data_IF_893203510376
#
_entry.id   IF_893203510376
#
_cell.length_a   1.000
_cell.length_b   1.000
_cell.length_c   1.000
_cell.angle_alpha   90.00
_cell.angle_beta   90.00
_cell.angle_gamma   90.00
#
_symmetry.space_group_name_H-M   'P 1'
#
loop_
_entity.id
_entity.type
_entity.pdbx_description
1 polymer ?
#
# COMPACT_ATOMS: atom_id res chain seq x y z
N UNK A 1 1.69 -53.98 48.82
CA UNK A 1 2.93 -54.70 47.78
C UNK A 1 2.13 -54.95 45.91
N UNK A 2 2.45 -54.40 45.09
CA UNK A 2 1.62 -54.03 44.02
C UNK A 2 0.84 -54.97 43.70
N UNK A 3 -0.35 -54.94 42.87
CA UNK A 3 -0.79 -55.31 41.33
C UNK A 3 -1.50 -54.05 40.45
N UNK A 4 -1.39 -54.59 39.30
CA UNK A 4 -1.64 -53.54 38.23
C UNK A 4 -3.41 -53.62 38.02
N UNK A 5 -3.73 -51.95 37.82
CA UNK A 5 -5.10 -51.86 37.04
C UNK A 5 -4.51 -51.21 35.61
N UNK A 6 -5.39 -51.89 34.40
CA UNK A 6 -4.95 -50.91 33.19
C UNK A 6 -5.61 -50.10 33.00
N UNK A 7 -5.61 -48.91 32.74
CA UNK A 7 -6.40 -47.58 31.86
C UNK A 7 -5.43 -47.27 30.91
N UNK A 8 -6.79 -47.26 29.73
CA UNK A 8 -6.27 -46.95 28.36
C UNK A 8 -5.54 -45.63 27.90
N UNK A 9 -4.80 -46.03 27.01
CA UNK A 9 -4.13 -44.72 26.30
C UNK A 9 -5.40 -44.49 25.60
N UNK A 10 -5.00 -42.64 25.96
CA UNK A 10 -5.66 -41.50 24.52
C UNK A 10 -4.25 -41.11 24.01
N UNK A 11 -3.67 -40.95 22.83
CA UNK A 11 -2.79 -40.37 22.49
C UNK A 11 -2.74 -38.79 22.49
N UNK A 12 -1.12 -38.32 23.14
CA UNK A 12 -0.77 -37.16 23.62
C UNK A 12 -1.03 -36.28 22.07
N UNK A 13 -1.52 -35.16 22.99
CA UNK A 13 -1.52 -33.32 22.27
C UNK A 13 -0.28 -33.64 20.81
N UNK A 14 -1.16 -33.83 19.43
CA UNK A 14 -0.13 -32.85 18.79
C UNK A 14 0.27 -31.52 18.82
N UNK A 15 1.83 -31.21 19.20
CA UNK A 15 2.74 -30.23 18.91
C UNK A 15 2.52 -29.87 18.18
N UNK A 16 1.77 -28.73 17.58
CA UNK A 16 1.47 -28.42 15.94
C UNK A 16 2.97 -27.14 16.19
N UNK A 17 4.28 -27.82 15.83
CA UNK A 17 5.40 -27.23 15.45
C UNK A 17 5.69 -26.35 14.42
N UNK A 18 4.18 -25.36 14.78
CA UNK A 18 4.53 -23.79 14.07
C UNK A 18 5.41 -22.73 14.90
N UNK A 19 6.76 -22.56 14.21
CA UNK A 19 7.55 -21.81 15.48
C UNK A 19 6.95 -19.97 15.59
N UNK A 20 6.69 -19.92 17.02
CA UNK A 20 6.73 -18.40 17.44
C UNK A 20 6.54 -16.99 16.41
N UNK A 21 5.52 -16.72 15.91
CA UNK A 21 5.73 -15.82 15.10
C UNK A 21 6.76 -14.31 15.82
N UNK A 22 7.47 -13.37 15.17
CA UNK A 22 8.65 -12.96 15.69
C UNK A 22 7.69 -11.55 16.42
N UNK A 23 7.72 -11.04 17.96
CA UNK A 23 7.44 -10.18 18.01
C UNK A 23 7.90 -8.86 18.06
N UNK A 24 7.32 -7.50 17.91
CA UNK A 24 7.89 -6.28 17.34
C UNK A 24 8.63 -5.70 18.02
N UNK A 25 9.45 -6.22 19.34
CA UNK A 25 10.27 -6.58 20.45
C UNK A 25 11.40 -7.33 20.17
N UNK A 26 11.44 -8.66 18.76
CA UNK A 26 12.71 -9.44 19.06
C UNK A 26 13.77 -9.15 17.43
N UNK A 27 12.94 -7.55 17.38
CA UNK A 27 13.68 -7.12 15.99
C UNK A 27 14.81 -5.79 16.50
N UNK A 28 16.19 -6.45 16.78
CA UNK A 28 17.19 -5.35 17.35
C UNK A 28 17.59 -4.53 16.21
N UNK A 29 16.78 -3.23 15.69
CA UNK A 29 17.37 -2.29 14.24
C UNK A 29 18.89 -1.98 14.76
N UNK A 30 19.88 -2.42 14.01
CA UNK A 30 21.40 -1.51 13.34
C UNK A 30 20.90 -0.47 12.51
N UNK A 31 21.60 0.28 12.48
CA UNK A 31 21.77 1.16 11.98
C UNK A 31 21.89 0.76 10.43
N UNK A 32 21.56 1.47 9.72
CA UNK A 32 21.24 1.32 7.88
C UNK A 32 22.87 2.21 7.97
N UNK A 33 23.36 1.34 6.67
CA UNK A 33 24.73 1.86 6.35
C UNK A 33 24.33 2.47 5.15
N UNK A 34 23.18 2.71 4.61
CA UNK A 34 23.66 3.79 3.56
C UNK A 34 23.17 5.40 3.95
N UNK A 35 24.13 6.23 3.48
CA UNK A 35 24.09 7.94 3.51
C UNK A 35 22.38 7.95 3.13
N UNK A 36 21.81 8.85 4.65
CA UNK A 36 20.51 8.43 4.57
C UNK A 36 19.97 10.00 3.06
N UNK A 37 18.75 9.80 2.60
CA UNK A 37 18.15 10.24 1.12
C UNK A 37 18.33 11.37 1.69
N UNK A 38 18.43 12.64 0.53
CA UNK A 38 17.97 14.16 0.95
C UNK A 38 16.62 14.38 1.20
N UNK A 39 15.90 13.73 1.12
CA UNK A 39 14.28 14.05 0.91
C UNK A 39 13.46 13.54 1.68
N UNK A 40 13.78 12.80 3.17
CA UNK A 40 13.53 12.27 4.18
C UNK A 40 14.15 12.84 5.34
N UNK A 41 13.31 13.54 6.30
CA UNK A 41 13.37 14.51 7.37
C UNK A 41 13.98 13.93 8.84
N UNK A 42 14.03 12.79 8.62
CA UNK A 42 14.38 11.63 9.55
C UNK A 42 15.10 10.35 9.27
N UNK A 43 15.74 9.81 10.28
CA UNK A 43 16.08 8.25 10.06
C UNK A 43 14.83 7.24 9.80
N UNK A 44 14.69 6.41 8.98
CA UNK A 44 13.31 5.32 9.17
C UNK A 44 13.55 4.61 10.73
N UNK A 45 14.31 4.07 11.00
CA UNK A 45 14.19 3.88 12.55
C UNK A 45 14.36 4.84 13.63
N UNK A 46 14.60 6.18 13.45
CA UNK A 46 13.42 7.61 13.74
C UNK A 46 12.05 7.72 13.68
N UNK A 47 11.67 8.08 12.31
CA UNK A 47 10.55 7.40 12.00
C UNK A 47 9.99 6.23 12.93
N UNK A 48 10.01 5.14 12.59
CA UNK A 48 9.68 4.05 13.78
C UNK A 48 9.43 4.24 14.88
N UNK A 49 10.29 4.41 15.60
CA UNK A 49 10.17 4.29 17.06
C UNK A 49 9.21 5.85 17.38
N UNK A 50 9.19 6.90 16.57
CA UNK A 50 7.90 7.87 16.75
C UNK A 50 6.68 7.54 16.88
N UNK A 51 6.53 6.88 15.73
CA UNK A 51 5.50 6.42 15.11
C UNK A 51 5.04 5.02 15.87
N UNK A 52 5.75 4.19 16.71
CA UNK A 52 6.00 3.24 17.67
C UNK A 52 5.44 3.67 18.89
N UNK A 53 6.16 4.98 19.32
CA UNK A 53 5.93 5.35 20.55
C UNK A 53 4.54 6.15 20.54
N UNK A 54 4.05 6.62 19.35
CA UNK A 54 2.64 6.97 19.51
C UNK A 54 1.37 5.75 19.83
N UNK A 55 1.79 5.21 19.29
CA UNK A 55 0.90 4.03 18.66
C UNK A 55 1.18 2.86 20.41
N UNK A 56 1.98 3.04 21.05
CA UNK A 56 2.11 2.58 22.13
C UNK A 56 0.81 2.06 23.28
N UNK A 57 0.53 3.45 23.43
CA UNK A 57 -0.78 3.19 24.66
C UNK A 57 -1.88 2.90 24.14
N UNK A 58 -1.99 2.61 22.70
CA UNK A 58 -3.30 2.17 22.44
C UNK A 58 -3.69 1.11 21.16
N UNK A 59 -2.08 0.44 20.93
CA UNK A 59 -2.42 -0.61 19.85
C UNK A 59 -1.11 -1.57 20.54
N UNK A 60 -0.35 -1.82 21.46
CA UNK A 60 0.35 -2.38 21.77
C UNK A 60 0.14 -3.37 23.28
N UNK A 61 0.20 -4.73 22.97
CA UNK A 61 0.93 -5.39 22.51
C UNK A 61 0.67 -5.95 20.72
N UNK A 62 -0.75 -5.57 20.26
CA UNK A 62 -1.64 -6.00 19.26
C UNK A 62 -1.31 -5.75 18.03
N UNK A 63 -0.14 -5.25 17.76
CA UNK A 63 0.69 -5.02 16.72
C UNK A 63 1.83 -6.02 16.07
N UNK A 64 1.23 -6.89 15.15
CA UNK A 64 2.48 -7.75 14.36
C UNK A 64 3.12 -7.19 13.39
N UNK A 65 3.69 -7.94 13.09
CA UNK A 65 4.78 -7.47 11.80
C UNK A 65 5.31 -8.64 10.87
N UNK A 66 4.80 -8.85 9.83
CA UNK A 66 5.86 -9.97 8.68
C UNK A 66 6.75 -9.01 7.99
N UNK A 67 7.30 -9.67 7.21
CA UNK A 67 8.77 -9.53 6.61
C UNK A 67 8.83 -10.00 5.75
N UNK A 68 8.91 -10.12 4.32
CA UNK A 68 9.58 -10.49 3.09
C UNK A 68 9.98 -10.09 2.02
N UNK A 69 11.88 -10.64 1.61
CA UNK A 69 11.93 -10.11 0.04
C UNK A 69 11.22 -10.30 -1.22
N UNK A 70 11.71 -9.74 -1.88
CA UNK A 70 11.49 -10.19 -3.56
C UNK A 70 12.63 -11.40 -3.52
N UNK A 71 11.93 -11.99 -4.56
CA UNK A 71 13.13 -13.01 -5.25
C UNK A 71 14.82 -12.77 -5.75
N UNK A 72 15.16 -11.66 -5.59
CA UNK A 72 16.45 -11.07 -5.61
C UNK A 72 17.06 -10.52 -4.62
N UNK A 73 16.54 -10.69 -3.05
CA UNK A 73 16.73 -10.23 -1.92
C UNK A 73 16.94 -8.76 -1.78
N UNK A 74 17.15 -7.75 -3.25
CA UNK A 74 17.26 -6.75 -3.36
C UNK A 74 16.30 -5.17 -2.49
N UNK A 75 15.00 -6.13 -2.55
CA UNK A 75 13.67 -5.37 -1.82
C UNK A 75 13.34 -6.12 -0.80
N UNK A 76 12.68 -5.11 -0.12
CA UNK A 76 12.00 -5.65 1.28
C UNK A 76 10.26 -5.15 1.59
N UNK A 77 9.64 -6.12 1.89
CA UNK A 77 7.91 -5.61 1.91
C UNK A 77 7.65 -6.31 3.54
N UNK A 78 7.05 -5.47 3.99
CA UNK A 78 6.60 -5.52 5.80
C UNK A 78 4.97 -5.55 5.21
N UNK A 79 4.33 -6.50 6.33
CA UNK A 79 2.76 -6.24 6.65
C UNK A 79 2.94 -5.95 7.92
N UNK A 80 2.58 -5.04 8.17
CA UNK A 80 1.88 -4.32 9.91
C UNK A 80 0.25 -4.28 9.97
N UNK A 81 0.35 -5.06 11.18
CA UNK A 81 -1.53 -5.91 11.07
C UNK A 81 -1.51 -5.27 12.56
N UNK A 82 -2.89 -5.12 12.93
CA UNK A 82 -3.23 -5.88 14.20
C UNK A 82 -3.26 -7.49 14.25
N UNK A 83 -3.14 -7.82 15.64
CA UNK A 83 -3.53 -9.74 15.93
C UNK A 83 -3.92 -10.33 15.11
N UNK A 84 -5.23 -9.62 14.58
CA UNK A 84 -6.61 -10.71 13.97
C UNK A 84 -6.17 -10.43 11.99
N UNK A 85 -4.80 -9.90 11.77
CA UNK A 85 -4.45 -9.84 10.43
C UNK A 85 -5.14 -9.34 8.92
N UNK A 86 -6.44 -9.14 9.51
CA UNK A 86 -7.44 -8.79 8.72
C UNK A 86 -7.34 -6.62 8.69
N UNK A 87 -6.69 -6.07 9.38
CA UNK A 87 -6.29 -5.03 9.55
C UNK A 87 -5.00 -4.91 9.41
N UNK A 88 -4.57 -4.17 8.43
CA UNK A 88 -3.09 -4.13 8.21
C UNK A 88 -2.30 -2.88 6.79
N UNK A 89 -1.79 -2.42 6.79
CA UNK A 89 -1.16 -1.72 5.89
C UNK A 89 0.21 -2.58 5.62
N UNK A 90 0.72 -2.05 4.03
CA UNK A 90 2.23 -3.09 3.65
C UNK A 90 3.13 -1.33 4.04
N UNK A 91 4.03 -2.24 4.03
CA UNK A 91 5.72 -1.31 4.00
C UNK A 91 6.87 -1.73 3.00
N UNK A 92 7.35 -0.67 2.49
CA UNK A 92 8.00 -0.25 1.10
C UNK A 92 9.68 -0.52 1.31
N UNK A 93 10.36 -1.11 0.93
CA UNK A 93 12.05 -1.07 0.96
C UNK A 93 12.85 -1.44 0.50
N UNK A 94 13.92 -0.57 -0.02
CA UNK A 94 15.16 -1.06 -0.13
C UNK A 94 16.37 -1.60 0.98
N UNK A 95 16.21 -1.91 2.16
CA UNK A 95 16.52 -2.57 3.38
C UNK A 95 15.32 -2.72 4.60
N UNK A 96 15.29 -3.32 5.18
CA UNK A 96 14.38 -3.60 5.98
C UNK A 96 13.59 -2.52 7.01
N UNK A 97 14.64 -1.60 7.83
CA UNK A 97 13.99 -0.24 8.33
C UNK A 97 13.52 0.73 7.53
N UNK A 98 13.95 0.62 6.32
CA UNK A 98 12.69 1.52 5.56
C UNK A 98 11.02 1.12 4.98
N UNK A 99 11.57 -0.61 4.96
CA UNK A 99 10.02 -1.31 4.71
C UNK A 99 9.29 -1.63 5.81
N UNK A 100 9.68 -1.02 7.24
CA UNK A 100 9.10 -1.30 8.39
C UNK A 100 8.73 -0.11 8.49
N UNK A 101 9.26 1.04 8.38
CA UNK A 101 9.29 2.55 8.75
C UNK A 101 8.06 3.33 7.55
N UNK A 102 8.17 2.50 6.10
CA UNK A 102 7.05 2.75 5.23
C UNK A 102 5.39 2.12 5.89
N UNK A 103 5.44 1.01 6.12
CA UNK A 103 4.76 0.54 6.70
C UNK A 103 3.78 0.41 7.98
N UNK A 104 4.48 1.27 9.09
CA UNK A 104 4.37 2.14 9.92
C UNK A 104 3.70 3.39 9.95
N UNK A 105 3.99 4.23 8.49
CA UNK A 105 4.09 5.16 7.95
C UNK A 105 2.46 4.75 7.55
N UNK A 106 2.58 4.02 6.19
CA UNK A 106 1.18 3.98 5.69
C UNK A 106 -0.09 3.36 6.94
N UNK A 107 0.58 2.34 7.74
CA UNK A 107 -0.72 2.07 9.28
C UNK A 107 -1.46 3.93 9.78
N UNK A 108 -0.13 4.45 10.46
CA UNK A 108 -0.35 5.84 10.52
C UNK A 108 -1.34 6.97 9.51
N UNK A 109 -0.74 7.21 8.15
CA UNK A 109 -1.56 7.68 7.27
C UNK A 109 -3.07 7.15 7.20
N UNK A 110 -3.67 6.18 7.36
CA UNK A 110 -4.57 5.54 7.00
C UNK A 110 -5.35 5.19 8.49
N UNK A 111 -4.62 5.49 9.94
CA UNK A 111 -5.34 5.63 11.12
C UNK A 111 -5.95 6.99 10.95
N UNK A 112 -4.62 8.00 11.05
CA UNK A 112 -5.08 9.51 10.82
C UNK A 112 -6.28 10.18 9.84
N UNK A 113 -6.29 9.51 8.91
CA UNK A 113 -7.38 9.58 7.73
C UNK A 113 -8.60 9.12 8.13
N UNK A 114 -8.56 7.95 9.38
CA UNK A 114 -9.74 7.29 9.20
C UNK A 114 -9.96 6.06 8.40
N UNK A 115 -9.53 6.28 7.53
CA UNK A 115 -9.51 5.26 6.26
C UNK A 115 -9.85 3.77 6.60
N UNK A 116 -8.92 3.15 8.23
CA UNK A 116 -9.25 1.57 8.28
C UNK A 116 -10.45 1.74 8.86
N UNK A 117 -11.66 2.41 8.93
CA UNK A 117 -12.86 2.42 9.38
C UNK A 117 -13.66 3.02 8.43
N UNK A 118 -13.78 2.71 7.01
CA UNK A 118 -14.66 3.55 6.14
C UNK A 118 -16.09 2.79 5.47
N UNK A 119 -15.73 1.68 6.17
CA UNK A 119 -17.34 1.00 6.31
C UNK A 119 -18.41 1.65 7.30
N UNK A 120 -18.23 2.34 8.44
CA UNK A 120 -18.91 2.50 9.29
C UNK A 120 -19.11 4.01 9.49
N UNK A 121 -20.80 4.14 9.16
CA UNK A 121 -21.71 4.88 9.04
C UNK A 121 -22.94 4.84 8.84
N UNK A 122 -23.77 4.45 9.73
CA UNK A 122 -25.24 4.83 9.60
C UNK A 122 -25.75 5.64 9.58
N UNK A 123 -24.95 6.87 9.34
CA UNK A 123 -24.94 8.28 10.45
C UNK A 123 -24.53 8.16 12.07
N UNK A 124 -23.22 6.75 11.84
CA UNK A 124 -21.98 6.77 12.51
C UNK A 124 -22.61 6.40 13.99
N UNK A 125 -23.46 5.51 14.21
CA UNK A 125 -23.15 4.21 15.44
C UNK A 125 -22.84 3.12 14.79
N UNK A 126 -22.50 1.83 15.69
CA UNK A 126 -22.04 0.21 15.27
C UNK A 126 -20.62 0.49 14.85
N UNK A 127 -19.62 1.02 15.95
CA UNK A 127 -17.86 0.11 15.98
C UNK A 127 -18.33 -1.24 16.68
N UNK A 128 -18.62 -1.71 15.63
CA UNK A 128 -18.36 -3.57 15.59
C UNK A 128 -17.80 -3.46 14.11
N UNK A 129 -16.47 -3.44 14.48
CA UNK A 129 -15.30 -4.50 13.75
C UNK A 129 -15.61 -5.67 14.57
N UNK A 130 -16.30 -6.38 14.01
CA UNK A 130 -16.35 -7.78 14.01
C UNK A 130 -15.62 -8.93 12.69
N UNK A 131 -14.67 -8.75 12.92
CA UNK A 131 -14.46 -10.05 11.82
C UNK A 131 -15.12 -10.91 12.27
N UNK A 132 -15.56 -12.00 10.82
CA UNK A 132 -16.90 -12.72 10.91
C UNK A 132 -16.67 -13.79 12.45
N UNK A 133 -15.51 -14.13 12.57
CA UNK A 133 -15.04 -14.81 14.59
C UNK A 133 -13.83 -14.21 14.79
N UNK A 134 -14.01 -13.56 16.14
CA UNK A 134 -13.21 -13.30 16.99
C UNK A 134 -12.52 -14.55 17.63
N UNK A 135 -11.59 -15.05 17.92
CA UNK A 135 -11.35 -15.78 18.99
C UNK A 135 -11.49 -15.43 20.17
N UNK A 136 -12.09 -16.31 21.03
CA UNK A 136 -12.76 -15.79 22.48
C UNK A 136 -11.66 -15.36 23.43
N UNK A 137 -10.60 -15.75 23.46
CA UNK A 137 -9.31 -15.30 23.68
C UNK A 137 -8.90 -14.19 23.49
N UNK A 138 -9.50 -13.45 22.60
CA UNK A 138 -8.53 -12.26 22.19
C UNK A 138 -10.24 -11.17 21.67
N UNK A 139 -11.41 -11.64 22.17
CA UNK A 139 -12.49 -10.48 22.48
C UNK A 139 -12.38 -9.56 23.52
N UNK A 140 -11.26 -9.92 24.52
CA UNK A 140 -11.26 -9.14 25.74
C UNK A 140 -10.28 -7.67 24.83
N UNK A 141 -9.05 -8.02 24.46
CA UNK A 141 -8.34 -7.09 23.90
C UNK A 141 -8.74 -6.52 23.36
N UNK A 142 -9.91 -6.86 22.20
CA UNK A 142 -10.46 -5.65 20.90
C UNK A 142 -11.58 -5.12 21.50
N UNK A 143 -12.41 -5.83 22.76
CA UNK A 143 -13.26 -4.63 22.91
C UNK A 143 -12.91 -3.20 23.89
N UNK A 144 -11.13 -3.46 24.67
CA UNK A 144 -10.46 -2.44 24.69
C UNK A 144 -10.27 -1.65 23.68
N UNK A 145 -9.82 -2.27 23.14
CA UNK A 145 -9.13 -1.56 21.44
C UNK A 145 -10.49 -0.83 20.89
N UNK A 146 -11.63 -0.93 20.88
CA UNK A 146 -12.79 -0.42 20.13
C UNK A 146 -13.42 1.01 21.04
N UNK A 147 -13.40 0.64 22.44
CA UNK A 147 -13.40 1.56 23.21
C UNK A 147 -12.57 3.01 23.60
N UNK A 148 -11.21 2.35 23.31
CA UNK A 148 -10.01 3.50 23.22
C UNK A 148 -10.53 4.16 21.87
N UNK A 149 -10.69 3.35 21.07
CA UNK A 149 -10.97 3.79 19.40
C UNK A 149 -12.20 5.10 19.57
N UNK A 150 -13.09 4.87 20.12
CA UNK A 150 -14.43 5.21 20.15
C UNK A 150 -14.09 6.68 20.73
N UNK A 151 -13.21 6.80 21.71
CA UNK A 151 -13.08 7.67 22.57
C UNK A 151 -12.11 8.76 21.48
N UNK A 152 -10.64 8.09 21.24
CA UNK A 152 -9.92 9.21 20.15
C UNK A 152 -10.74 9.42 19.02
N UNK A 153 -11.24 8.93 18.52
CA UNK A 153 -12.78 9.40 16.94
C UNK A 153 -13.30 10.77 17.32
N UNK A 154 -14.28 10.59 18.84
CA UNK A 154 -14.98 11.18 19.65
C UNK A 154 -14.38 12.51 19.33
N UNK A 155 -13.55 12.53 19.87
CA UNK A 155 -12.56 13.86 21.25
C UNK A 155 -11.55 14.50 19.48
N UNK A 156 -11.77 13.82 18.41
CA UNK A 156 -11.08 14.25 17.27
C UNK A 156 -12.34 15.05 16.39
N UNK A 157 -13.41 14.57 16.38
CA UNK A 157 -14.48 14.42 15.25
C UNK A 157 -15.55 15.51 15.84
N UNK A 158 -15.99 15.73 17.46
CA UNK A 158 -16.19 16.62 18.07
C UNK A 158 -16.03 18.11 18.21
N UNK A 159 -14.42 18.26 18.58
CA UNK A 159 -14.50 19.66 19.08
C UNK A 159 -14.08 20.38 18.04
N UNK A 160 -13.69 20.05 16.61
CA UNK A 160 -13.93 20.68 15.86
C UNK A 160 -15.06 21.60 15.62
N UNK A 161 -15.46 22.68 14.86
CA UNK A 161 -16.61 23.52 14.84
C UNK A 161 -17.40 23.20 13.17
N UNK A 162 -17.83 22.15 13.44
CA UNK A 162 -18.30 21.81 12.10
C UNK A 162 -19.92 22.24 12.28
N UNK A 163 -19.78 22.99 10.82
CA UNK A 163 -21.01 23.88 9.85
C UNK A 163 -21.22 21.79 9.61
N UNK A 164 -22.56 21.75 9.85
CA UNK A 164 -22.72 20.20 9.32
C UNK A 164 -22.47 19.77 8.42
N UNK A 165 -21.93 18.95 8.60
CA UNK A 165 -21.26 17.76 7.75
C UNK A 165 -19.95 17.93 6.87
N UNK A 166 -19.77 19.56 7.25
CA UNK A 166 -18.05 19.88 6.33
C UNK A 166 -17.07 19.58 7.36
N UNK A 167 -15.61 19.25 6.83
CA UNK A 167 -14.35 19.53 7.29
C UNK A 167 -13.87 20.70 6.84
N UNK A 168 -13.05 21.00 8.01
CA UNK A 168 -12.04 22.25 7.27
C UNK A 168 -10.55 21.78 6.26
N UNK A 169 -10.44 22.40 5.49
CA UNK A 169 -9.34 22.14 4.71
C UNK A 169 -8.96 23.63 4.81
N UNK A 170 -6.95 23.99 3.99
CA UNK A 170 -6.70 24.80 3.70
C UNK A 170 -6.12 24.68 2.06
N UNK A 171 -6.79 25.49 1.47
CA UNK A 171 -6.29 25.74 0.05
C UNK A 171 -4.81 26.33 0.25
N UNK A 172 -3.64 25.62 -0.44
CA UNK A 172 -2.50 26.11 -0.11
C UNK A 172 -2.12 27.12 -1.24
N UNK A 173 -2.83 27.41 -1.98
CA UNK A 173 -2.19 28.10 -3.45
C UNK A 173 -2.90 29.66 -2.94
N UNK A 174 -3.59 29.90 -2.23
CA UNK A 174 -4.57 30.95 -2.03
C UNK A 174 -4.14 31.89 -0.21
N UNK A 175 -3.78 30.46 0.67
CA UNK A 175 -3.56 30.38 1.63
C UNK A 175 -5.39 30.70 2.76
N UNK A 176 -5.99 30.30 2.01
CA UNK A 176 -7.55 30.14 3.13
C UNK A 176 -7.95 29.27 3.43
N UNK A 177 -8.67 29.23 4.18
CA UNK A 177 -9.80 28.03 4.72
C UNK A 177 -10.31 28.19 3.65
N UNK A 178 -11.24 26.54 3.77
CA UNK A 178 -11.84 25.97 2.56
C UNK A 178 -12.43 24.89 2.88
N UNK A 179 -14.13 24.92 3.33
CA UNK A 179 -14.52 23.58 3.80
C UNK A 179 -15.53 22.86 3.16
N UNK A 180 -15.35 21.16 2.69
CA UNK A 180 -15.53 20.34 2.20
C UNK A 180 -16.76 19.56 2.34
N UNK A 181 -17.24 19.26 1.79
CA UNK A 181 -18.58 18.17 2.39
C UNK A 181 -18.15 17.07 3.04
N UNK A 182 -18.46 16.28 4.16
CA UNK A 182 -17.61 14.96 4.23
C UNK A 182 -17.66 13.94 3.17
N UNK A 183 -19.03 13.93 2.51
CA UNK A 183 -19.51 12.98 1.56
C UNK A 183 -18.39 13.10 0.29
N UNK A 184 -17.70 14.38 -0.02
CA UNK A 184 -16.98 14.56 -1.05
C UNK A 184 -15.34 14.60 -0.80
N UNK A 185 -15.36 14.27 0.85
CA UNK A 185 -13.85 13.69 1.47
C UNK A 185 -13.87 12.33 1.11
N UNK A 186 -14.75 11.47 1.18
CA UNK A 186 -14.45 9.76 1.67
C UNK A 186 -15.28 9.29 0.42
N UNK A 187 -15.74 9.55 -0.81
CA UNK A 187 -16.52 8.97 -1.60
C UNK A 187 -15.91 9.16 -2.67
N UNK A 188 -15.70 10.13 -3.34
CA UNK A 188 -14.81 9.82 -4.72
C UNK A 188 -12.91 9.92 -4.82
N UNK A 189 -12.55 10.08 -3.64
CA UNK A 189 -11.02 10.11 -3.26
C UNK A 189 -10.59 8.30 -3.10
N UNK A 190 -11.15 7.91 -2.62
CA UNK A 190 -10.53 7.21 -2.09
C UNK A 190 -9.33 7.24 -0.82
N UNK A 191 -8.56 6.34 -1.56
CA UNK A 191 -6.73 7.11 -0.66
C UNK A 191 -5.89 8.04 -0.92
N UNK A 192 -6.77 8.75 -2.25
CA UNK A 192 -6.09 8.91 -3.28
C UNK A 192 -5.13 10.28 -2.28
N UNK A 193 -4.07 11.09 -2.08
CA UNK A 193 -3.61 12.24 -1.92
C UNK A 193 -3.54 12.29 -0.40
N UNK A 194 -3.42 11.14 0.43
CA UNK A 194 -3.42 10.85 1.64
C UNK A 194 -1.86 10.61 2.23
N UNK A 195 -1.43 11.45 2.83
CA UNK A 195 -0.18 10.83 3.15
C UNK A 195 0.36 10.72 4.90
N UNK A 196 1.11 10.26 5.34
CA UNK A 196 2.29 10.54 6.47
C UNK A 196 3.49 10.95 6.00
N UNK A 197 4.11 11.34 6.79
CA UNK A 197 5.70 12.08 6.76
C UNK A 197 6.29 12.26 8.10
N UNK A 198 7.54 12.63 8.45
CA UNK A 198 8.11 13.03 9.53
C UNK A 198 7.58 14.31 9.98
N UNK A 199 7.61 15.48 8.56
CA UNK A 199 6.97 17.07 8.65
C UNK A 199 6.40 17.08 8.00
N UNK A 200 5.33 18.00 7.96
CA UNK A 200 4.28 18.44 6.84
C UNK A 200 4.81 18.47 5.48
N UNK A 201 5.56 19.07 5.61
CA UNK A 201 6.38 19.10 4.39
C UNK A 201 6.83 17.85 3.64
N UNK A 202 7.10 16.71 4.06
CA UNK A 202 7.42 15.73 3.87
C UNK A 202 6.30 14.56 3.22
N UNK A 203 5.38 14.77 4.27
CA UNK A 203 3.87 14.35 4.01
C UNK A 203 3.29 14.61 2.52
N UNK A 204 3.16 16.72 2.65
CA UNK A 204 2.46 16.84 1.26
C UNK A 204 3.38 16.58 -0.25
N UNK A 205 4.62 16.25 -0.06
CA UNK A 205 5.17 15.96 -1.38
C UNK A 205 5.05 14.79 -1.38
N UNK A 206 5.12 13.46 -0.36
CA UNK A 206 4.27 12.24 -0.98
C UNK A 206 2.80 12.21 -1.18
N UNK A 207 1.59 12.93 -0.76
CA UNK A 207 0.46 13.12 -1.74
C UNK A 207 0.78 13.76 -2.63
N UNK A 208 0.84 14.27 -3.05
CA UNK A 208 1.17 15.34 -4.26
C UNK A 208 2.33 14.09 -5.52
N UNK A 209 3.36 13.65 -5.10
CA UNK A 209 3.78 12.52 -5.71
C UNK A 209 2.04 11.44 -5.93
N UNK A 210 1.90 10.99 -5.01
CA UNK A 210 0.93 10.02 -5.28
C UNK A 210 -0.64 10.22 -6.34
N UNK A 211 -0.69 11.92 -6.40
CA UNK A 211 -1.67 12.42 -7.28
C UNK A 211 -1.03 12.47 -8.55
N UNK A 212 0.16 13.21 -8.60
CA UNK A 212 0.95 13.37 -10.12
C UNK A 212 0.83 11.10 -10.46
N UNK A 213 1.46 10.83 -9.79
CA UNK A 213 1.11 8.98 -9.97
C UNK A 213 -0.08 8.61 -10.78
N UNK A 214 -1.49 8.81 -10.17
CA UNK A 214 -2.14 8.66 -10.56
C UNK A 214 -2.73 9.22 -11.93
N UNK A 215 -2.80 10.90 -11.74
CA UNK A 215 -3.07 11.35 -12.99
C UNK A 215 -2.35 11.03 -14.35
N UNK A 216 -0.84 10.93 -14.27
CA UNK A 216 -0.27 10.28 -15.11
C UNK A 216 -0.82 9.10 -15.69
N UNK A 217 -0.83 8.23 -14.84
CA UNK A 217 -1.03 7.08 -15.20
C UNK A 217 -2.31 7.11 -16.28
N UNK A 218 -3.45 7.88 -15.53
CA UNK A 218 -4.41 7.91 -15.99
C UNK A 218 -4.52 8.94 -17.64
N UNK A 219 -4.11 9.44 -17.77
CA UNK A 219 -3.84 10.08 -18.83
C UNK A 219 -3.51 9.29 -19.72
N UNK A 220 -2.24 8.44 -19.83
CA UNK A 220 -1.33 7.79 -20.68
C UNK A 220 -2.43 6.59 -21.17
N UNK A 221 -3.45 6.07 -20.33
CA UNK A 221 -3.70 4.85 -20.50
C UNK A 221 -5.42 5.38 -21.10
N UNK A 222 -6.13 6.46 -20.68
CA UNK A 222 -7.50 7.06 -21.59
C UNK A 222 -7.00 7.64 -22.87
N UNK A 223 -5.81 8.05 -22.91
CA UNK A 223 -5.64 8.74 -24.54
C UNK A 223 -4.75 7.54 -25.08
N UNK A 224 -4.31 6.47 -24.62
CA UNK A 224 -3.42 5.37 -24.84
C UNK A 224 -2.27 5.90 -25.73
N UNK A 225 -1.82 6.61 -24.76
CA UNK A 225 -0.34 7.42 -25.39
C UNK A 225 1.06 6.25 -25.48
N UNK A 226 1.49 6.92 -26.62
CA UNK A 226 2.55 6.13 -27.03
C UNK A 226 3.89 6.89 -26.34
N UNK A 227 4.45 6.67 -25.41
CA UNK A 227 5.39 7.70 -24.64
C UNK A 227 7.46 7.29 -24.39
N UNK A 228 7.97 7.99 -24.73
CA UNK A 228 9.20 7.47 -24.58
C UNK A 228 9.91 7.19 -23.57
N UNK A 229 10.42 6.12 -24.14
CA UNK A 229 11.55 5.48 -23.14
C UNK A 229 13.01 6.24 -22.40
N UNK A 230 12.94 6.11 -20.93
CA UNK A 230 14.42 6.35 -20.98
C UNK A 230 15.37 5.45 -20.72
N UNK A 231 15.92 6.34 -21.48
CA UNK A 231 17.65 5.72 -21.67
C UNK A 231 18.60 5.13 -20.02
N UNK A 232 18.84 3.88 -19.71
CA UNK A 232 19.14 3.60 -18.69
C UNK A 232 20.43 4.05 -17.96
N UNK A 233 21.45 4.83 -18.98
CA UNK A 233 22.23 5.87 -18.79
C UNK A 233 22.21 7.20 -17.73
N UNK A 234 21.13 7.20 -18.23
CA UNK A 234 20.86 8.55 -17.01
C UNK A 234 20.58 7.98 -15.74
N UNK A 235 20.69 7.03 -15.60
CA UNK A 235 19.71 6.63 -14.12
C UNK A 235 21.63 5.89 -13.42
N UNK A 236 21.12 5.47 -12.04
CA UNK A 236 22.06 5.70 -11.23
C UNK A 236 22.47 4.51 -11.15
N UNK A 237 23.86 3.81 -10.99
CA UNK A 237 24.31 2.16 -10.95
C UNK A 237 23.43 1.62 -10.31
N UNK A 238 23.16 1.57 -8.57
CA UNK A 238 21.93 1.10 -8.35
C UNK A 238 20.82 0.53 -8.56
N UNK A 239 20.39 2.06 -9.32
CA UNK A 239 18.87 1.61 -10.26
C UNK A 239 19.28 1.23 -11.76
N UNK A 240 20.75 0.66 -12.24
CA UNK A 240 20.33 -0.54 -13.19
C UNK A 240 20.67 -1.39 -12.87
N UNK A 241 21.65 -1.79 -11.63
CA UNK A 241 21.34 -3.05 -11.05
C UNK A 241 20.36 -3.39 -10.76
N UNK A 242 19.20 -2.90 -10.11
CA UNK A 242 17.98 -3.84 -9.86
C UNK A 242 17.06 -3.74 -11.13
N UNK A 243 17.24 -3.43 -12.83
CA UNK A 243 16.96 -2.88 -13.47
C UNK A 243 17.35 -5.03 -14.28
N UNK A 244 18.82 -4.65 -14.14
CA UNK A 244 19.36 -6.07 -14.63
C UNK A 244 19.65 -6.97 -14.15
N UNK A 245 19.17 -6.94 -12.72
CA UNK A 245 18.45 -8.33 -12.13
C UNK A 245 17.17 -9.06 -12.66
N UNK A 246 16.58 -8.06 -12.80
CA UNK A 246 14.73 -8.64 -13.37
C UNK A 246 14.89 -9.07 -15.07
N UNK A 247 16.32 -8.31 -15.79
CA UNK A 247 16.44 -8.44 -17.58
C UNK A 247 17.21 -10.06 -16.88
N UNK A 248 17.98 -10.33 -16.06
CA UNK A 248 18.82 -11.75 -16.02
C UNK A 248 17.63 -12.84 -15.75
N UNK A 249 16.70 -12.37 -14.92
CA UNK A 249 15.55 -13.64 -14.81
C UNK A 249 14.88 -13.85 -16.10
N UNK A 250 15.18 -13.14 -17.32
CA UNK A 250 14.23 -13.08 -18.59
C UNK A 250 13.80 -12.88 -18.43
N UNK A 251 13.11 -11.35 -18.03
CA UNK A 251 12.14 -10.25 -19.00
C UNK A 251 12.82 -9.27 -19.41
N UNK A 252 12.24 -8.71 -20.66
CA UNK A 252 11.73 -7.79 -20.83
C UNK A 252 11.75 -6.00 -20.15
N UNK A 253 12.46 -5.36 -19.88
CA UNK A 253 12.48 -4.36 -18.96
C UNK A 253 12.41 -2.75 -19.61
N UNK A 254 11.42 -2.02 -19.18
CA UNK A 254 11.81 -0.37 -19.99
C UNK A 254 11.00 0.38 -18.82
N UNK A 255 11.95 1.63 -19.18
CA UNK A 255 11.65 3.05 -18.33
C UNK A 255 10.84 4.01 -18.92
N UNK A 256 9.63 4.18 -18.64
CA UNK A 256 8.96 5.09 -19.86
C UNK A 256 8.82 6.29 -18.98
N UNK A 257 9.13 7.45 -19.21
CA UNK A 257 8.78 8.96 -19.51
C UNK A 257 7.11 9.57 -19.00
N UNK A 258 6.58 9.07 -17.96
CA UNK A 258 5.48 10.10 -17.56
C UNK A 258 5.26 11.36 -17.66
N UNK A 259 6.26 12.10 -17.36
CA UNK A 259 6.12 13.87 -17.43
C UNK A 259 4.97 14.40 -18.19
N UNK A 260 4.16 13.90 -19.57
CA UNK A 260 3.82 14.13 -20.28
C UNK A 260 3.93 15.50 -21.05
N UNK A 261 5.13 15.82 -21.07
CA UNK A 261 5.39 16.78 -21.97
C UNK A 261 5.37 18.35 -21.05
N UNK A 262 4.58 17.75 -20.13
CA UNK A 262 4.12 18.93 -18.65
C UNK A 262 5.14 19.13 -17.39
N UNK A 263 5.90 18.28 -17.38
CA UNK A 263 6.75 17.99 -15.94
C UNK A 263 6.66 17.50 -15.27
N UNK A 264 5.79 16.52 -15.39
CA UNK A 264 5.27 15.88 -13.95
C UNK A 264 6.30 14.97 -13.09
N UNK A 265 6.74 14.43 -12.53
CA UNK A 265 7.96 13.82 -11.63
C UNK A 265 7.97 12.39 -11.60
N UNK A 266 7.31 11.80 -12.98
CA UNK A 266 6.85 10.47 -13.12
C UNK A 266 7.02 9.54 -13.97
N UNK A 267 7.36 8.36 -13.77
CA UNK A 267 8.24 7.64 -14.92
C UNK A 267 7.04 6.55 -14.45
N UNK A 268 7.58 5.50 -15.95
CA UNK A 268 7.18 4.15 -15.08
C UNK A 268 7.67 2.99 -15.56
N UNK A 269 8.12 1.66 -14.63
CA UNK A 269 8.59 0.40 -15.20
C UNK A 269 7.66 -0.73 -15.73
N UNK A 270 7.89 -0.72 -16.91
CA UNK A 270 7.59 -2.15 -17.55
C UNK A 270 8.10 -3.01 -17.54
N UNK A 271 7.70 -4.41 -17.22
CA UNK A 271 8.37 -5.63 -16.81
C UNK A 271 7.36 -6.70 -17.57
N UNK A 272 7.92 -7.56 -18.92
CA UNK A 272 6.92 -8.72 -19.45
C UNK A 272 8.15 -9.33 -20.13
N UNK A 273 7.15 -10.10 -20.78
CA UNK A 273 7.83 -11.22 -22.18
C UNK A 273 6.14 -11.32 -23.14
N UNK A 274 6.75 -11.24 -24.31
CA UNK A 274 5.53 -11.27 -25.28
C UNK A 274 4.70 -12.78 -25.31
N UNK A 275 4.92 -13.74 -24.07
CA UNK A 275 4.68 -15.01 -24.20
C UNK A 275 3.70 -14.73 -22.68
N UNK A 276 4.33 -14.26 -21.86
CA UNK A 276 3.66 -13.48 -20.15
C UNK A 276 2.89 -12.54 -20.69
N UNK A 277 3.05 -11.92 -21.04
CA UNK A 277 2.39 -10.43 -20.89
C UNK A 277 3.37 -9.17 -20.48
N UNK A 278 2.77 -7.79 -20.21
CA UNK A 278 3.68 -6.59 -19.86
C UNK A 278 2.66 -6.49 -19.02
N UNK A 279 3.75 -5.54 -17.51
CA UNK A 279 3.31 -5.45 -16.71
C UNK A 279 3.56 -4.01 -16.65
N UNK A 280 2.99 -2.65 -16.30
CA UNK A 280 3.14 -1.36 -16.09
C UNK A 280 2.96 -0.68 -14.59
N UNK A 281 4.17 -0.35 -14.27
CA UNK A 281 4.04 -0.02 -13.04
C UNK A 281 4.29 1.33 -12.70
N UNK A 282 3.78 2.75 -12.89
CA UNK A 282 4.24 3.93 -12.24
C UNK A 282 4.86 4.53 -11.19
N UNK A 283 5.65 5.55 -10.93
CA UNK A 283 5.94 5.83 -9.88
C UNK A 283 6.43 7.24 -9.62
N UNK A 284 6.53 8.30 -8.89
CA UNK A 284 6.39 9.29 -8.63
C UNK A 284 7.44 9.72 -7.75
N UNK A 285 8.28 10.69 -8.20
CA UNK A 285 9.25 11.37 -6.68
C UNK A 285 10.15 12.16 -7.03
N UNK A 286 10.56 13.35 -6.10
CA UNK A 286 11.54 13.95 -6.16
C UNK A 286 12.92 13.52 -6.93
N UNK A 287 13.46 13.16 -8.35
CA UNK A 287 14.07 12.83 -8.65
C UNK A 287 14.08 11.13 -9.36
N UNK A 288 14.57 11.14 -10.94
CA UNK A 288 14.09 10.18 -11.08
C UNK A 288 14.70 8.35 -11.14
N UNK A 289 15.77 8.45 -10.28
CA UNK A 289 16.30 7.32 -10.03
C UNK A 289 15.11 6.84 -8.70
N UNK A 290 14.53 7.62 -7.54
CA UNK A 290 13.64 7.55 -6.48
C UNK A 290 12.69 7.20 -7.52
N UNK A 291 11.80 7.74 -8.32
CA UNK A 291 10.54 7.66 -9.17
C UNK A 291 10.41 5.66 -9.80
N UNK A 292 11.85 5.49 -10.20
CA UNK A 292 12.22 4.30 -10.90
C UNK A 292 12.07 3.31 -9.37
N UNK A 293 12.89 3.31 -8.45
CA UNK A 293 12.69 2.69 -7.14
C UNK A 293 11.34 2.84 -6.47
N UNK A 294 10.66 3.40 -6.36
CA UNK A 294 9.02 3.48 -6.02
C UNK A 294 8.53 2.60 -7.26
N UNK A 295 8.45 2.56 -8.28
CA UNK A 295 8.04 1.63 -9.45
C UNK A 295 8.51 0.13 -9.29
N UNK A 296 9.53 -0.26 -8.70
CA UNK A 296 10.21 -1.46 -8.74
C UNK A 296 9.18 -1.83 -7.26
N UNK A 297 9.80 -1.36 -6.28
CA UNK A 297 9.28 -1.45 -4.83
C UNK A 297 7.46 -2.16 -5.05
N UNK A 298 6.78 -0.95 -5.38
CA UNK A 298 5.41 -1.04 -6.11
C UNK A 298 5.23 -2.45 -6.77
N UNK A 299 5.77 -2.99 -7.82
CA UNK A 299 5.80 -4.00 -8.80
C UNK A 299 5.99 -5.39 -8.13
N UNK A 300 7.18 -5.26 -6.88
CA UNK A 300 7.10 -6.30 -6.13
C UNK A 300 5.58 -6.48 -4.62
N UNK A 301 5.16 -5.46 -4.74
CA UNK A 301 4.38 -5.33 -3.24
C UNK A 301 3.34 -6.40 -3.60
N UNK A 302 3.22 -7.24 -2.15
CA UNK A 302 2.38 -8.59 -2.29
C UNK A 302 2.87 -10.08 -2.60
N UNK A 303 3.32 -9.75 -3.83
CA UNK A 303 3.86 -10.97 -4.70
C UNK A 303 5.82 -10.87 -4.94
N UNK A 304 6.47 -11.79 -4.11
CA UNK A 304 7.99 -11.54 -4.24
C UNK A 304 8.46 -11.76 -5.53
N UNK A 305 8.02 -12.44 -6.66
CA UNK A 305 8.10 -12.90 -7.76
C UNK A 305 7.64 -12.31 -8.93
N UNK A 306 8.36 -12.09 -9.90
CA UNK A 306 8.01 -11.42 -11.18
C UNK A 306 6.73 -12.15 -12.20
N UNK A 307 7.24 -13.59 -12.05
CA UNK A 307 6.42 -14.30 -13.17
C UNK A 307 5.05 -14.65 -12.25
N UNK A 308 5.09 -14.52 -10.76
CA UNK A 308 3.89 -14.92 -10.14
C UNK A 308 3.01 -13.25 -10.13
N UNK A 309 3.58 -12.29 -10.27
CA UNK A 309 2.92 -10.85 -10.52
C UNK A 309 2.63 -10.69 -11.81
N UNK A 310 3.51 -11.17 -12.83
CA UNK A 310 2.58 -10.99 -14.22
C UNK A 310 1.71 -11.85 -14.46
N UNK A 311 1.65 -12.79 -14.24
CA UNK A 311 0.55 -13.92 -14.22
C UNK A 311 -0.96 -13.81 -13.25
N UNK A 312 -0.80 -13.50 -12.20
CA UNK A 312 -2.09 -12.82 -11.02
C UNK A 312 -2.47 -11.54 -11.99
N UNK A 313 -1.54 -10.62 -12.19
CA UNK A 313 -2.18 -9.73 -13.18
C UNK A 313 -3.18 -10.11 -14.14
N UNK A 314 -2.43 -10.74 -14.84
CA UNK A 314 -3.04 -11.15 -16.19
C UNK A 314 -4.61 -11.71 -16.08
N UNK A 315 -4.64 -13.04 -15.10
CA UNK A 315 -5.56 -13.61 -15.05
C UNK A 315 -6.77 -12.64 -13.83
N UNK A 316 -6.05 -11.41 -13.39
CA UNK A 316 -7.41 -10.25 -12.79
C UNK A 316 -8.41 -9.63 -14.04
N UNK A 317 -6.94 -9.40 -15.17
CA UNK A 317 -7.15 -8.56 -16.24
C UNK A 317 -8.19 -9.74 -17.21
N UNK A 318 -8.07 -10.47 -17.34
CA UNK A 318 -9.14 -12.00 -18.10
C UNK A 318 -10.78 -11.92 -17.35
N UNK A 319 -10.08 -12.53 -16.20
CA UNK A 319 -11.72 -12.24 -15.28
C UNK A 319 -12.91 -11.05 -15.33
N UNK A 320 -11.64 -9.69 -15.12
CA UNK A 320 -12.29 -8.68 -15.62
C UNK A 320 -13.45 -8.37 -16.97
N UNK A 321 -11.83 -9.11 -18.44
CA UNK A 321 -12.46 -8.98 -19.39
C UNK A 321 -13.53 -9.83 -19.47
N UNK A 322 -13.97 -10.86 -18.85
CA UNK A 322 -14.99 -12.27 -19.13
C UNK A 322 -16.03 -11.31 -18.41
N UNK A 323 -16.48 -10.69 -17.12
CA UNK A 323 -17.20 -10.32 -16.43
C UNK A 323 -17.90 -9.11 -17.52
N UNK A 324 -16.92 -8.29 -17.91
CA UNK A 324 -17.45 -7.36 -18.53
C UNK A 324 -17.95 -7.55 -19.86
N UNK A 325 -17.56 -8.70 -20.49
CA UNK A 325 -18.00 -9.22 -21.82
C UNK A 325 -19.48 -9.71 -21.66
N UNK A 326 -20.07 -10.54 -20.41
CA UNK A 326 -21.01 -10.95 -20.33
C UNK A 326 -22.45 -9.40 -19.67
N UNK A 327 -21.40 -8.40 -19.29
CA UNK A 327 -22.61 -7.15 -18.87
C UNK A 327 -22.06 -6.05 -20.01
N UNK A 328 -21.59 -6.48 -21.05
CA UNK A 328 -21.67 -5.65 -22.34
C UNK A 328 -23.00 -5.04 -22.94
N UNK A 329 -23.68 -5.89 -23.20
CA UNK A 329 -25.32 -6.35 -23.75
C UNK A 329 -25.91 -5.11 -22.79
N UNK A 330 -25.70 -4.78 -21.75
CA UNK A 330 -26.20 -3.95 -20.74
C UNK A 330 -25.44 -2.43 -20.64
N UNK A 331 -24.05 -2.65 -20.39
CA UNK A 331 -23.61 -1.90 -20.24
C UNK A 331 -22.91 -0.60 -21.50
N UNK A 332 -23.15 -1.22 -22.48
CA UNK A 332 -22.77 -0.46 -23.76
C UNK A 332 -23.80 0.78 -24.07
N UNK A 333 -24.99 1.29 -23.05
CA UNK A 333 -26.05 2.19 -22.93
C UNK A 333 -25.23 3.20 -21.96
N UNK A 334 -24.28 3.02 -21.03
CA UNK A 334 -23.75 3.75 -20.38
C UNK A 334 -21.93 4.09 -20.16
N UNK A 335 -21.83 3.38 -20.90
CA UNK A 335 -19.70 3.65 -20.68
C UNK A 335 -19.72 2.65 -21.81
N UNK A 336 -18.57 3.21 -22.58
CA UNK A 336 -17.88 2.15 -23.28
C UNK A 336 -16.98 1.17 -22.66
N UNK A 337 -16.64 0.14 -22.81
CA UNK A 337 -15.65 -1.00 -22.33
C UNK A 337 -14.27 -0.21 -22.01
N UNK A 338 -13.73 0.27 -23.40
CA UNK A 338 -12.46 1.09 -23.09
C UNK A 338 -12.48 1.88 -21.77
N UNK A 339 -13.67 2.77 -21.39
CA UNK A 339 -13.72 3.66 -20.74
C UNK A 339 -13.78 3.22 -19.39
N UNK A 340 -14.37 2.36 -19.35
CA UNK A 340 -14.98 1.22 -17.86
C UNK A 340 -13.19 0.52 -17.17
N UNK A 341 -12.78 0.37 -18.25
CA UNK A 341 -11.72 -0.71 -18.06
C UNK A 341 -10.76 0.85 -17.89
N UNK A 342 -10.48 1.42 -17.91
CA UNK A 342 -9.64 2.55 -17.80
C UNK A 342 -9.36 3.28 -16.30
N UNK A 343 -10.98 3.64 -16.00
CA UNK A 343 -11.54 3.40 -15.01
C UNK A 343 -11.06 2.40 -13.30
N UNK A 344 -11.23 1.25 -13.96
CA UNK A 344 -11.24 0.42 -12.67
C UNK A 344 -9.74 -0.37 -12.79
N UNK A 345 -8.91 -0.54 -13.95
CA UNK A 345 -7.43 -1.27 -13.79
C UNK A 345 -6.58 -0.16 -12.97
N UNK A 346 -6.73 1.11 -13.15
CA UNK A 346 -6.40 2.15 -12.43
C UNK A 346 -6.36 1.89 -10.87
N UNK A 347 -7.49 1.59 -10.42
CA UNK A 347 -7.52 0.96 -8.59
C UNK A 347 -6.57 0.25 -8.54
N UNK A 348 -5.84 -0.53 -9.02
CA UNK A 348 -5.07 -1.95 -9.19
C UNK A 348 -3.27 -1.35 -9.64
N UNK A 349 -3.44 -0.33 -10.68
CA UNK A 349 -2.08 -0.06 -11.07
C UNK A 349 -1.73 -1.02 -11.62
N UNK A 350 -2.33 -1.80 -12.66
CA UNK A 350 -2.19 -3.02 -13.17
C UNK A 350 -2.63 -2.64 -14.81
N UNK A 351 -1.67 -2.18 -15.54
CA UNK A 351 -2.10 -2.11 -16.85
C UNK A 351 -2.57 -3.64 -17.61
N UNK A 352 -2.99 -3.51 -18.58
CA UNK A 352 -3.36 -4.61 -19.37
C UNK A 352 -2.06 -4.78 -20.02
N UNK A 353 -1.40 -6.76 -20.47
CA UNK A 353 -0.24 -6.78 -21.40
C UNK A 353 -0.63 -6.12 -22.66
N UNK A 354 -1.79 -6.06 -23.05
CA UNK A 354 -2.20 -6.38 -24.81
C UNK A 354 -2.63 -5.02 -24.94
N UNK A 355 -2.84 -3.56 -23.84
CA UNK A 355 -3.61 -2.57 -24.07
C UNK A 355 -2.52 -1.47 -24.24
N UNK A 356 -1.33 -1.62 -24.07
CA UNK A 356 0.07 -0.69 -24.38
C UNK A 356 0.43 -1.34 -25.55
N UNK A 357 0.06 -0.24 -26.60
CA UNK A 357 1.41 0.21 -27.33
C UNK A 357 2.50 1.10 -26.92
N UNK A 358 3.96 0.40 -27.21
CA UNK A 358 5.05 1.00 -26.69
C UNK A 358 6.42 1.19 -27.66
#
# INVERSE_FOLDING_TARGET
MRRRSNDTCTPEGQDSGIAPRPRCSDFVLHRSPKAYLSYKSGSPEETLRTIQDVLRPYFFPDIVVSLQPNEFGSTWFCRVSLVHGSVGQNGKGMTIPLALASGFAEFMERLQALYLWRNYSPALPHLEMTPDVIPENERTQWNTFNAALAREMHDRIVPQPSLDGMYEFHDLMNGTVVYLARSLVYTPFLTTGTAAGNTREEALVQALCELFERYAARTVLRNRMVVPSIPWNFLSPSVREMLHQIQEAGFEVYVKDFSLGIGLPVVCVVVGTPEAGYHARPGSAPGINRAVERCILEYYQGIPSTAAKISAVREATDRIKHIMSTLSSHLDVLFSLDEFLTVNFLNAYDFPPDELEF
#
